data_IF_730279668878
#
_entry.id   IF_730279668878
#
_cell.length_a   1.000
_cell.length_b   1.000
_cell.length_c   1.000
_cell.angle_alpha   90.00
_cell.angle_beta   90.00
_cell.angle_gamma   90.00
#
_symmetry.space_group_name_H-M   'P 1'
#
loop_
_entity.id
_entity.type
_entity.pdbx_description
1 polymer ?
#
# COMPACT_ATOMS: atom_id res chain seq x y z
N UNK A 1 19.51 13.01 -23.14
CA UNK A 1 20.28 12.19 -24.40
C UNK A 1 19.16 10.87 -24.60
N UNK A 2 19.36 10.38 -25.97
CA UNK A 2 18.65 8.92 -25.19
C UNK A 2 19.03 7.87 -24.53
N UNK A 3 19.97 7.95 -24.35
CA UNK A 3 20.98 7.36 -23.43
C UNK A 3 20.35 7.42 -21.78
N UNK A 4 20.07 8.40 -21.68
CA UNK A 4 19.46 8.82 -20.53
C UNK A 4 18.44 8.78 -19.73
N UNK A 5 17.10 8.19 -21.22
CA UNK A 5 15.68 8.05 -20.97
C UNK A 5 15.18 6.85 -20.76
N UNK A 6 16.09 6.06 -22.30
CA UNK A 6 15.54 4.55 -22.48
C UNK A 6 16.24 3.90 -21.60
N UNK A 7 15.75 2.69 -21.38
CA UNK A 7 16.43 1.38 -20.70
C UNK A 7 16.69 0.30 -21.31
N UNK A 8 18.41 0.03 -21.16
CA UNK A 8 19.15 -0.33 -22.87
C UNK A 8 19.20 -1.94 -22.21
N UNK A 9 19.04 -2.41 -20.91
CA UNK A 9 19.13 -3.94 -20.63
C UNK A 9 20.68 -4.82 -20.66
N UNK A 10 21.78 -3.80 -21.16
CA UNK A 10 22.89 -4.38 -21.11
C UNK A 10 23.87 -3.58 -20.79
N UNK A 11 25.41 -3.77 -20.87
CA UNK A 11 26.12 -3.69 -19.50
C UNK A 11 26.97 -2.03 -19.85
N UNK A 12 26.11 -1.55 -20.09
CA UNK A 12 26.31 0.28 -19.98
C UNK A 12 25.60 1.28 -19.14
N UNK A 13 26.28 2.20 -18.44
CA UNK A 13 26.13 2.73 -17.52
C UNK A 13 25.95 4.40 -18.41
N UNK A 14 25.42 5.42 -18.04
CA UNK A 14 25.00 6.89 -18.69
C UNK A 14 25.67 7.43 -17.10
N UNK A 15 26.53 8.32 -17.29
CA UNK A 15 26.79 9.33 -16.09
C UNK A 15 26.73 11.04 -16.11
N UNK A 16 25.76 11.51 -15.67
CA UNK A 16 25.51 13.02 -15.24
C UNK A 16 25.88 13.48 -14.27
N UNK A 17 26.19 14.81 -14.13
CA UNK A 17 27.13 15.40 -13.35
C UNK A 17 25.57 16.18 -12.89
N UNK A 18 25.59 16.59 -11.79
CA UNK A 18 24.90 17.67 -10.77
C UNK A 18 25.57 18.48 -9.75
N UNK A 19 24.98 19.63 -9.32
CA UNK A 19 25.75 20.82 -8.55
C UNK A 19 24.97 20.80 -7.16
N UNK A 20 23.56 20.61 -6.98
CA UNK A 20 22.65 21.07 -5.76
C UNK A 20 21.66 19.55 -5.57
N UNK A 21 21.40 19.10 -4.46
CA UNK A 21 20.43 18.37 -3.78
C UNK A 21 18.95 18.86 -4.88
N UNK A 22 18.25 19.63 -5.46
CA UNK A 22 17.05 19.67 -5.71
C UNK A 22 17.59 19.43 -7.84
N UNK A 23 18.44 19.55 -8.07
CA UNK A 23 18.84 19.82 -9.69
C UNK A 23 19.01 18.17 -9.86
N UNK A 24 20.01 17.16 -8.52
CA UNK A 24 19.96 16.12 -8.50
C UNK A 24 18.16 15.35 -8.48
N UNK A 25 17.43 15.65 -7.75
CA UNK A 25 16.10 15.10 -7.32
C UNK A 25 15.34 15.77 -8.72
N UNK A 26 14.95 16.61 -9.22
CA UNK A 26 14.68 17.10 -10.26
C UNK A 26 15.37 16.13 -11.76
N UNK A 27 16.70 15.69 -11.65
CA UNK A 27 17.17 14.68 -12.83
C UNK A 27 16.31 13.58 -12.96
N UNK A 28 16.72 12.88 -11.15
CA UNK A 28 15.94 11.34 -10.99
C UNK A 28 14.72 11.33 -11.27
N UNK A 29 14.62 12.62 -11.18
CA UNK A 29 12.54 12.10 -11.09
C UNK A 29 12.04 12.16 -12.69
N UNK A 30 12.71 13.08 -13.48
CA UNK A 30 12.47 12.98 -14.97
C UNK A 30 12.99 12.38 -16.05
N UNK A 31 11.57 10.50 -15.53
CA UNK A 31 11.95 9.92 -16.49
C UNK A 31 10.09 9.50 -16.23
N UNK A 32 10.31 8.43 -17.12
CA UNK A 32 8.65 7.97 -17.17
C UNK A 32 8.84 6.37 -16.24
N UNK A 33 10.08 6.25 -15.86
CA UNK A 33 10.42 4.86 -15.09
C UNK A 33 10.47 5.24 -13.60
N UNK A 34 10.50 4.38 -12.75
CA UNK A 34 10.24 4.53 -11.33
C UNK A 34 10.62 3.17 -10.46
N UNK A 35 11.39 2.42 -10.97
CA UNK A 35 11.10 0.81 -10.51
C UNK A 35 12.14 1.27 -9.23
N UNK A 36 14.05 1.59 -9.06
CA UNK A 36 14.58 1.58 -8.40
C UNK A 36 15.30 3.33 -8.47
N UNK A 37 16.01 3.39 -7.23
CA UNK A 37 17.41 4.45 -6.97
C UNK A 37 18.09 4.25 -5.73
N UNK A 38 19.04 4.63 -6.06
CA UNK A 38 20.18 4.21 -5.33
C UNK A 38 21.05 5.61 -4.94
N UNK A 39 21.11 5.90 -3.68
CA UNK A 39 21.66 7.13 -3.08
C UNK A 39 23.20 6.62 -2.34
N UNK A 40 24.19 6.97 -2.77
CA UNK A 40 25.70 7.08 -1.72
C UNK A 40 25.76 8.42 -0.97
N UNK A 41 25.90 8.69 0.22
CA UNK A 41 26.51 10.00 0.83
C UNK A 41 26.42 9.28 2.13
N UNK A 42 27.63 10.22 2.99
CA UNK A 42 27.77 10.02 4.31
C UNK A 42 27.27 10.62 5.01
N UNK A 43 26.05 11.73 5.03
CA UNK A 43 25.14 12.67 5.59
C UNK A 43 23.73 11.95 5.41
N UNK A 44 23.24 11.27 6.29
CA UNK A 44 22.06 10.23 6.66
C UNK A 44 20.96 11.59 6.99
N UNK A 45 20.87 12.51 6.90
CA UNK A 45 19.72 13.43 6.95
C UNK A 45 19.15 13.96 5.36
N UNK A 46 20.43 14.08 4.88
CA UNK A 46 20.55 14.07 3.11
C UNK A 46 19.87 12.80 2.84
N UNK A 47 20.40 11.87 3.26
CA UNK A 47 19.76 10.42 2.65
C UNK A 47 18.23 10.41 3.00
N UNK A 48 17.55 10.61 4.22
CA UNK A 48 16.00 10.70 4.64
C UNK A 48 15.24 11.56 3.47
N UNK A 49 16.16 12.97 3.27
CA UNK A 49 15.51 14.10 2.71
C UNK A 49 15.31 13.54 1.21
N UNK A 50 16.44 12.77 0.93
CA UNK A 50 16.33 12.26 -0.57
C UNK A 50 15.62 11.23 -0.93
N UNK A 51 15.31 10.51 -0.02
CA UNK A 51 14.80 9.14 -0.31
C UNK A 51 13.34 9.40 -0.56
N UNK A 52 12.95 10.46 0.72
CA UNK A 52 11.56 10.65 0.50
C UNK A 52 11.04 11.30 -0.41
N UNK A 53 11.94 11.94 -1.50
CA UNK A 53 11.28 13.19 -2.53
C UNK A 53 11.47 12.17 -4.05
N UNK A 54 12.29 11.13 -3.95
CA UNK A 54 12.47 10.12 -4.88
C UNK A 54 11.33 9.65 -5.52
N UNK A 55 10.50 9.44 -6.86
CA UNK A 55 9.52 8.81 -7.23
C UNK A 55 10.36 7.32 -7.53
N UNK A 56 10.39 6.57 -6.83
CA UNK A 56 11.00 5.11 -7.17
C UNK A 56 10.09 4.27 -5.91
N UNK A 57 10.29 2.96 -6.12
CA UNK A 57 9.46 2.13 -5.19
C UNK A 57 10.13 1.36 -4.46
N UNK A 58 11.59 0.79 -4.81
CA UNK A 58 12.52 0.58 -4.09
C UNK A 58 13.80 1.29 -4.05
N UNK A 59 14.36 2.28 -2.67
CA UNK A 59 15.31 3.18 -2.43
C UNK A 59 16.44 2.26 -1.36
N UNK A 60 17.60 2.44 -2.09
CA UNK A 60 18.50 2.18 -1.45
C UNK A 60 19.68 3.65 -1.10
N UNK A 61 20.11 3.36 0.06
CA UNK A 61 20.95 4.20 0.78
C UNK A 61 22.42 3.42 1.27
N UNK A 62 23.65 3.80 0.43
CA UNK A 62 24.90 3.16 0.70
C UNK A 62 24.65 1.64 0.30
N UNK A 63 23.84 1.35 -0.85
CA UNK A 63 24.30 -0.32 -1.06
C UNK A 63 23.41 -0.11 -2.55
N UNK A 64 23.05 -1.06 -3.37
CA UNK A 64 22.60 -1.29 -3.73
C UNK A 64 22.37 -2.58 -4.97
N UNK A 65 21.20 -2.74 -5.66
CA UNK A 65 20.88 -4.17 -5.29
C UNK A 65 20.31 -5.15 -4.95
N UNK A 66 20.13 -4.50 -3.39
CA UNK A 66 19.72 -5.91 -2.13
C UNK A 66 18.21 -6.21 -2.11
N UNK A 67 17.71 -7.18 -2.48
CA UNK A 67 16.28 -7.65 -2.78
C UNK A 67 16.43 -8.67 -1.04
N UNK A 68 15.03 -8.41 -0.14
CA UNK A 68 14.77 -9.82 0.62
C UNK A 68 13.71 -9.81 0.41
N UNK A 69 13.21 -10.74 0.39
CA UNK A 69 12.10 -11.60 0.07
C UNK A 69 10.96 -11.08 0.91
N UNK A 70 11.18 -10.65 2.27
CA UNK A 70 10.09 -10.32 3.37
C UNK A 70 9.65 -8.66 2.99
N UNK A 71 10.61 -8.28 2.37
CA UNK A 71 9.81 -7.15 1.72
C UNK A 71 9.89 -6.29 0.95
N UNK A 72 8.60 -5.69 0.46
CA UNK A 72 8.34 -5.30 -0.38
C UNK A 72 8.75 -4.89 -2.05
N UNK A 73 8.69 -5.28 -3.02
CA UNK A 73 8.99 -5.04 -4.18
C UNK A 73 8.40 -4.29 -4.98
N UNK A 74 8.55 -3.36 -6.07
CA UNK A 74 7.87 -2.51 -6.80
C UNK A 74 7.92 -1.35 -7.44
N UNK A 75 7.94 -1.09 -8.18
CA UNK A 75 7.86 0.34 -9.48
C UNK A 75 6.81 1.70 -8.42
N UNK A 76 7.37 2.36 -8.69
CA UNK A 76 6.72 3.93 -9.47
C UNK A 76 6.00 3.75 -11.02
N UNK A 77 4.79 5.19 -11.44
CA UNK A 77 5.05 5.39 -12.44
C UNK A 77 4.36 3.72 -13.94
N UNK A 78 5.32 3.99 -14.73
CA UNK A 78 5.34 2.89 -15.81
C UNK A 78 6.00 1.70 -15.40
N UNK A 79 6.72 1.69 -14.24
CA UNK A 79 7.64 0.69 -13.49
C UNK A 79 6.58 -0.26 -13.06
N UNK A 80 5.74 -0.33 -12.64
CA UNK A 80 4.62 -1.33 -12.67
C UNK A 80 3.55 -1.08 -11.37
N UNK A 81 2.28 -1.94 -11.24
CA UNK A 81 1.57 -1.70 -10.45
C UNK A 81 1.56 -2.37 -9.73
N UNK A 82 1.29 -2.44 -8.20
CA UNK A 82 1.22 -2.68 -6.93
C UNK A 82 2.61 -3.22 -6.78
N UNK A 83 2.83 -4.20 -5.86
CA UNK A 83 3.84 -4.56 -4.49
C UNK A 83 4.17 -6.55 -4.61
N UNK A 84 5.11 -6.50 -5.45
CA UNK A 84 5.49 -8.29 -4.87
C UNK A 84 6.39 -8.31 -3.55
N UNK A 85 6.61 -9.34 -3.46
CA UNK A 85 7.17 -9.80 -1.80
C UNK A 85 6.96 -9.36 -0.38
N UNK A 86 7.23 -9.97 0.44
CA UNK A 86 6.11 -9.52 1.48
C UNK A 86 4.95 -9.45 2.22
N UNK A 87 4.15 -8.97 3.29
CA UNK A 87 2.88 -9.38 2.84
C UNK A 87 1.86 -8.45 2.28
N UNK A 88 2.47 -7.63 1.55
CA UNK A 88 2.13 -6.42 0.62
C UNK A 88 1.98 -7.20 -0.76
N UNK A 89 2.31 -8.34 -0.91
CA UNK A 89 2.16 -9.15 -2.07
C UNK A 89 0.89 -9.84 -1.69
N UNK A 90 0.49 -10.48 -0.64
CA UNK A 90 -0.74 -10.82 -0.78
C UNK A 90 -2.17 -10.15 -0.35
N UNK A 91 -2.25 -8.67 -0.62
CA UNK A 91 -3.27 -7.88 -0.91
C UNK A 91 -3.74 -8.01 -2.76
N UNK A 92 -2.14 -8.69 -3.11
CA UNK A 92 -3.11 -8.72 -5.15
C UNK A 92 -3.40 -10.19 -5.34
N UNK A 93 -3.24 -11.16 -4.10
CA UNK A 93 -3.71 -12.60 -4.00
C UNK A 93 -5.00 -13.02 -3.24
N UNK A 94 -5.75 -11.84 -2.98
CA UNK A 94 -6.70 -12.44 -1.77
C UNK A 94 -7.77 -11.13 -1.96
N UNK A 95 -8.60 -11.61 -2.15
CA UNK A 95 -10.06 -10.39 -2.16
C UNK A 95 -10.54 -10.33 -0.98
N UNK A 96 -11.38 -9.03 -0.68
CA UNK A 96 -11.88 -8.82 0.21
C UNK A 96 -13.07 -9.09 0.17
N UNK A 97 -13.73 -10.08 0.95
CA UNK A 97 -15.47 -10.31 1.26
C UNK A 97 -15.93 -9.36 2.60
N UNK A 98 -16.52 -8.74 2.05
CA UNK A 98 -17.45 -8.01 3.47
C UNK A 98 -19.06 -8.43 3.67
N UNK A 99 -19.34 -9.63 4.72
CA UNK A 99 -20.69 -9.98 5.20
C UNK A 99 -20.82 -9.34 5.81
N UNK A 100 -22.23 -9.08 5.57
CA UNK A 100 -23.22 -8.23 6.91
C UNK A 100 -23.96 -9.30 7.10
N UNK A 101 -24.03 -9.96 8.57
CA UNK A 101 -24.58 -10.31 9.64
C UNK A 101 -25.22 -10.35 10.38
N UNK A 102 -26.93 -10.60 10.32
CA UNK A 102 -27.49 -10.11 11.11
C UNK A 102 -28.25 -11.01 11.92
N UNK A 103 -27.78 -11.13 13.16
CA UNK A 103 -27.88 -11.92 14.22
C UNK A 103 -29.37 -12.07 14.89
N UNK A 104 -29.89 -11.54 14.51
CA UNK A 104 -31.12 -11.65 14.97
C UNK A 104 -32.37 -12.40 13.54
N UNK A 105 -32.85 -13.66 13.78
CA UNK A 105 -33.48 -14.35 12.77
C UNK A 105 -34.72 -14.22 12.71
N UNK A 106 -35.36 -13.28 13.86
CA UNK A 106 -36.80 -12.81 13.85
C UNK A 106 -36.72 -11.58 13.47
N UNK A 107 -38.21 -10.97 12.51
CA UNK A 107 -38.57 -9.46 12.92
C UNK A 107 -38.76 -9.24 13.99
N UNK A 108 -38.59 -8.53 15.09
CA UNK A 108 -39.69 -7.94 16.48
C UNK A 108 -40.00 -7.10 16.12
N UNK A 109 -41.75 -7.57 16.11
CA UNK A 109 -42.81 -6.46 15.76
C UNK A 109 -42.90 -5.76 16.53
N UNK A 110 -42.18 -4.29 15.97
CA UNK A 110 -42.94 -3.03 17.03
C UNK A 110 -43.92 -2.64 16.75
N UNK A 111 -44.82 -3.01 17.07
CA UNK A 111 -46.41 -2.62 16.42
C UNK A 111 -46.87 -2.89 15.09
N UNK A 112 -47.02 -2.38 13.74
CA UNK A 112 -47.10 -2.29 12.50
C UNK A 112 -46.10 -2.62 11.51
N UNK A 113 -44.74 -2.28 11.99
CA UNK A 113 -43.54 -2.19 11.38
C UNK A 113 -42.64 -3.28 11.94
N UNK A 114 -41.94 -4.20 11.04
CA UNK A 114 -40.86 -4.92 10.91
C UNK A 114 -39.36 -4.42 11.13
N UNK A 115 -39.41 -4.35 12.45
CA UNK A 115 -37.78 -3.61 12.29
C UNK A 115 -36.52 -4.98 12.46
N UNK A 116 -35.50 -4.63 11.90
CA UNK A 116 -34.36 -5.52 11.60
C UNK A 116 -33.55 -5.32 12.46
N UNK A 117 -32.77 -5.51 13.48
CA UNK A 117 -32.03 -4.78 14.67
C UNK A 117 -30.28 -4.19 13.55
N UNK A 118 -29.67 -3.59 13.85
CA UNK A 118 -28.61 -3.08 13.28
C UNK A 118 -27.71 -4.06 12.87
N UNK A 119 -27.59 -4.54 11.66
CA UNK A 119 -26.68 -6.05 11.33
C UNK A 119 -25.23 -5.72 11.69
N UNK A 120 -24.28 -6.60 12.78
CA UNK A 120 -23.54 -6.64 13.03
C UNK A 120 -22.57 -6.98 11.26
N UNK A 121 -21.72 -5.70 11.24
CA UNK A 121 -20.80 -5.83 10.18
C UNK A 121 -19.55 -6.37 10.29
N UNK A 122 -19.37 -7.49 9.63
CA UNK A 122 -17.43 -7.91 9.48
C UNK A 122 -17.26 -7.87 8.19
N UNK A 123 -15.79 -7.47 8.10
CA UNK A 123 -15.00 -7.71 6.95
C UNK A 123 -13.81 -8.77 7.31
N UNK A 124 -14.13 -9.55 6.35
CA UNK A 124 -13.00 -10.47 6.23
C UNK A 124 -12.05 -10.88 5.00
N UNK A 125 -10.56 -10.59 4.84
CA UNK A 125 -9.73 -10.98 4.09
C UNK A 125 -10.54 -12.36 3.71
N UNK A 126 -10.49 -12.76 2.71
CA UNK A 126 -10.96 -14.47 2.35
C UNK A 126 -9.92 -14.71 1.14
N UNK A 127 -8.64 -15.42 1.53
CA UNK A 127 -7.85 -16.41 0.94
C UNK A 127 -8.94 -17.58 0.69
N UNK A 128 -8.98 -18.14 -0.44
CA UNK A 128 -10.12 -19.35 -1.17
C UNK A 128 -10.20 -20.15 0.11
N UNK A 129 -11.12 -20.29 0.50
CA UNK A 129 -11.41 -21.62 1.60
C UNK A 129 -11.00 -21.48 2.98
N UNK A 130 -10.37 -20.00 3.26
CA UNK A 130 -10.26 -19.88 4.71
C UNK A 130 -10.78 -18.35 5.27
N UNK A 131 -11.72 -18.01 5.94
CA UNK A 131 -12.36 -16.96 6.28
C UNK A 131 -11.17 -17.09 7.63
N UNK A 132 -10.07 -15.45 7.97
CA UNK A 132 -9.32 -15.93 9.06
C UNK A 132 -10.88 -14.62 9.64
N UNK A 133 -11.33 -14.62 10.88
CA UNK A 133 -11.71 -14.04 11.86
C UNK A 133 -11.32 -12.46 12.33
N UNK A 134 -10.30 -11.62 12.11
CA UNK A 134 -9.93 -10.61 12.60
C UNK A 134 -11.31 -9.91 13.28
N UNK A 135 -11.59 -10.09 14.58
CA UNK A 135 -12.66 -8.75 15.49
C UNK A 135 -12.27 -7.36 15.11
N UNK A 136 -12.47 -6.01 13.97
CA UNK A 136 -12.03 -5.12 13.79
C UNK A 136 -13.08 -4.42 15.07
N UNK A 137 -12.43 -3.66 16.10
CA UNK A 137 -13.37 -2.77 16.78
C UNK A 137 -14.32 -2.25 16.89
N UNK A 138 -14.56 -1.81 14.98
CA UNK A 138 -15.49 -0.71 14.36
C UNK A 138 -16.76 -0.86 14.79
N UNK A 139 -17.21 -1.94 15.78
CA UNK A 139 -18.73 -1.66 16.52
C UNK A 139 -19.05 -0.59 16.95
N UNK A 140 -18.70 0.03 16.76
CA UNK A 140 -19.09 1.69 17.79
C UNK A 140 -19.77 2.89 17.69
N UNK A 141 -19.85 2.80 16.11
CA UNK A 141 -20.93 3.54 15.43
C UNK A 141 -22.37 3.16 15.48
N UNK A 142 -23.21 2.54 16.15
CA UNK A 142 -24.16 2.30 16.32
C UNK A 142 -25.00 2.92 17.55
N UNK A 143 -24.11 4.32 17.76
CA UNK A 143 -24.61 5.10 19.06
C UNK A 143 -26.06 5.86 18.74
N UNK A 144 -26.68 5.36 18.71
CA UNK A 144 -28.08 6.23 18.91
C UNK A 144 -29.49 4.85 18.74
N UNK A 145 -29.52 4.64 19.93
CA UNK A 145 -30.81 3.75 20.50
C UNK A 145 -31.04 4.28 21.68
N UNK A 146 -31.81 4.72 22.19
CA UNK A 146 -31.95 5.09 23.75
C UNK A 146 -32.88 4.07 24.10
N UNK A 147 -32.06 3.23 24.93
CA UNK A 147 -33.00 1.91 25.55
C UNK A 147 -33.44 3.12 27.20
N UNK A 148 -34.59 3.29 26.59
CA UNK A 148 -35.72 3.30 27.90
C UNK A 148 -36.17 2.29 28.49
N UNK A 149 -35.75 2.33 29.63
CA UNK A 149 -35.87 0.89 30.57
C UNK A 149 -37.21 1.61 30.92
N UNK A 150 -38.29 0.05 31.19
CA UNK A 150 -39.17 -0.26 32.22
C UNK A 150 -39.78 -1.88 32.04
#
# INVERSE_FOLDING_TARGET
MKIMREEIFGPVVAIAKFKDEEEVLELANDTTYGLAAGIFTKDYERAIRVTGALKAGTTWVNLFNFVHWSMPFGGYKESGIGRECGDAALENYTEIKTVYFNMVHEATKLGNAKKYACPAILVTKVKSGHARLHPTPLALQCSHIELYGS
#
